data_IF_238402889426
#
_entry.id   IF_238402889426
#
_cell.length_a   1.000
_cell.length_b   1.000
_cell.length_c   1.000
_cell.angle_alpha   90.00
_cell.angle_beta   90.00
_cell.angle_gamma   90.00
#
_symmetry.space_group_name_H-M   'P 1'
#
loop_
_entity.id
_entity.type
_entity.pdbx_description
1 polymer ?
#
# COMPACT_ATOMS: atom_id res chain seq x y z
N UNK A 1 9.12 25.41 -22.58
CA UNK A 1 8.52 24.85 -23.89
C UNK A 1 10.13 24.66 -24.13
N UNK A 2 11.31 25.45 -23.93
CA UNK A 2 12.43 25.57 -24.64
C UNK A 2 13.25 24.53 -24.15
N UNK A 3 13.29 24.35 -22.51
CA UNK A 3 13.67 23.32 -21.31
C UNK A 3 13.68 22.07 -21.35
N UNK A 4 12.75 21.59 -22.04
CA UNK A 4 12.40 20.26 -22.03
C UNK A 4 13.25 19.43 -23.10
N UNK A 5 13.68 20.64 -24.23
CA UNK A 5 14.60 19.93 -25.92
C UNK A 5 16.13 19.39 -25.76
N UNK A 6 16.19 20.28 -24.57
CA UNK A 6 18.01 20.38 -23.90
C UNK A 6 18.57 19.11 -22.79
N UNK A 7 17.28 18.96 -22.26
CA UNK A 7 17.33 17.79 -21.36
C UNK A 7 17.12 16.12 -22.02
N UNK A 8 16.88 16.70 -23.21
CA UNK A 8 16.94 14.98 -23.89
C UNK A 8 18.78 14.85 -24.45
N UNK A 9 19.21 15.35 -25.02
CA UNK A 9 20.76 15.05 -25.70
C UNK A 9 21.57 15.18 -24.82
N UNK A 10 21.60 15.76 -23.29
CA UNK A 10 22.94 15.60 -22.78
C UNK A 10 23.20 13.56 -22.24
N UNK A 11 21.55 12.74 -22.08
CA UNK A 11 21.62 11.67 -21.65
C UNK A 11 21.66 10.31 -22.51
N UNK A 12 22.73 10.61 -23.69
CA UNK A 12 23.12 9.76 -24.15
C UNK A 12 24.06 8.28 -24.19
N UNK A 13 24.30 8.75 -22.74
CA UNK A 13 25.49 7.61 -22.13
C UNK A 13 25.38 7.44 -20.91
N UNK A 14 24.54 8.17 -20.37
CA UNK A 14 24.37 7.95 -19.05
C UNK A 14 22.99 7.80 -17.91
N UNK A 15 22.61 6.56 -18.83
CA UNK A 15 20.88 6.01 -17.77
C UNK A 15 21.64 4.97 -17.35
N UNK A 16 22.32 5.38 -15.69
CA UNK A 16 22.01 4.62 -14.50
C UNK A 16 20.54 4.54 -14.04
N UNK A 17 20.06 3.14 -14.21
CA UNK A 17 18.67 3.01 -14.25
C UNK A 17 18.32 3.50 -12.59
N UNK A 18 17.43 4.58 -13.47
CA UNK A 18 16.50 5.31 -11.97
C UNK A 18 15.14 4.43 -12.25
N UNK A 19 15.98 3.51 -10.95
CA UNK A 19 15.41 1.96 -10.32
C UNK A 19 14.10 2.25 -9.52
N UNK A 20 13.07 2.24 -10.52
CA UNK A 20 11.71 2.70 -9.71
C UNK A 20 11.77 1.63 -8.11
N UNK A 21 10.96 2.20 -7.34
CA UNK A 21 11.13 1.47 -5.82
C UNK A 21 10.53 0.40 -6.12
N UNK A 22 10.75 -0.52 -5.51
CA UNK A 22 9.96 -2.01 -5.33
C UNK A 22 9.61 -1.93 -4.16
N UNK A 23 7.69 -1.81 -3.95
CA UNK A 23 7.13 -1.87 -3.06
C UNK A 23 6.70 -3.39 -2.80
N UNK A 24 7.01 -3.96 -1.77
CA UNK A 24 6.49 -5.28 -1.59
C UNK A 24 4.78 -5.21 -0.83
N UNK A 25 4.14 -5.21 -1.02
CA UNK A 25 2.51 -5.30 -0.28
C UNK A 25 2.15 -7.02 0.76
N UNK A 26 2.26 -7.53 2.33
CA UNK A 26 2.23 -8.07 2.99
C UNK A 26 0.97 -8.18 3.09
N UNK A 27 -0.21 -8.69 2.58
CA UNK A 27 -1.83 -8.83 2.94
C UNK A 27 -1.45 -10.03 3.40
N UNK A 28 -3.13 -9.76 4.55
CA UNK A 28 -3.50 -11.12 4.99
C UNK A 28 -4.06 -12.10 4.47
N UNK A 29 -3.78 -13.32 4.29
CA UNK A 29 -4.12 -14.31 3.47
C UNK A 29 -5.45 -14.80 3.83
N UNK A 30 -6.15 -15.05 3.46
CA UNK A 30 -8.05 -15.97 3.77
C UNK A 30 -7.80 -16.80 5.08
N UNK A 31 -8.79 -17.07 5.77
CA UNK A 31 -8.88 -18.03 6.80
C UNK A 31 -9.04 -19.47 6.02
N UNK A 32 -9.83 -19.57 4.57
CA UNK A 32 -10.53 -20.92 4.33
C UNK A 32 -9.00 -21.42 3.49
N UNK A 33 -8.48 -20.23 2.81
CA UNK A 33 -6.98 -20.89 2.13
C UNK A 33 -6.28 -19.85 2.12
N UNK A 34 -4.91 -20.45 2.05
CA UNK A 34 -3.92 -19.55 2.31
C UNK A 34 -2.99 -19.03 0.98
N UNK A 35 -3.55 -19.16 0.26
CA UNK A 35 -3.24 -18.85 -1.27
C UNK A 35 -3.98 -17.61 -1.89
N UNK A 36 -5.33 -17.75 -1.41
CA UNK A 36 -6.56 -16.40 -1.37
C UNK A 36 -6.34 -15.42 -0.71
N UNK A 37 -6.01 -14.22 -1.32
CA UNK A 37 -6.14 -12.51 -0.78
C UNK A 37 -7.12 -12.49 0.69
N UNK A 38 -7.01 -12.60 1.71
CA UNK A 38 -7.81 -12.40 2.52
C UNK A 38 -8.94 -11.02 2.49
N UNK A 39 -9.89 -10.57 3.17
CA UNK A 39 -10.62 -9.15 3.17
C UNK A 39 -10.40 -8.08 4.23
N UNK A 40 -9.45 -8.25 4.18
CA UNK A 40 -8.86 -7.01 5.53
C UNK A 40 -9.02 -5.36 4.46
N UNK A 41 -9.81 -4.41 5.28
CA UNK A 41 -10.00 -3.26 4.60
C UNK A 41 -8.74 -2.68 4.61
N UNK A 42 -7.97 -2.59 5.47
CA UNK A 42 -6.15 -2.04 5.41
C UNK A 42 -5.58 -2.26 4.25
N UNK A 43 -5.89 -3.62 4.28
CA UNK A 43 -4.92 -3.80 2.81
C UNK A 43 -5.51 -4.06 1.77
N UNK A 44 -6.50 -3.76 1.92
CA UNK A 44 -7.08 -3.24 0.20
C UNK A 44 -7.17 -2.08 -0.05
N UNK A 45 -7.21 -1.03 1.11
CA UNK A 45 -6.71 0.27 1.01
C UNK A 45 -6.04 0.50 0.22
N UNK A 46 -4.49 0.23 0.97
CA UNK A 46 -2.78 0.53 0.71
C UNK A 46 -2.82 -0.18 -0.49
N UNK A 47 -3.19 -1.47 -1.40
CA UNK A 47 -2.76 -1.98 -2.37
C UNK A 47 -3.88 -0.70 -3.77
N UNK A 48 -4.89 -0.56 -3.15
CA UNK A 48 -5.68 -0.14 -4.22
C UNK A 48 -4.91 1.34 -4.26
N UNK A 49 -4.32 2.24 -3.66
CA UNK A 49 -3.23 3.24 -3.39
C UNK A 49 -1.68 2.44 -4.42
N UNK A 50 -1.37 1.67 -3.83
CA UNK A 50 -0.02 1.19 -4.35
C UNK A 50 -0.15 1.00 -6.31
N UNK A 51 -1.55 0.39 -6.32
CA UNK A 51 -2.15 0.27 -7.66
C UNK A 51 -1.93 1.50 -8.88
N UNK A 52 -2.92 2.28 -8.04
CA UNK A 52 -3.32 3.89 -8.76
C UNK A 52 -1.32 4.40 -8.96
N UNK A 53 -0.36 4.49 -8.21
CA UNK A 53 1.35 4.48 -8.22
C UNK A 53 1.63 3.45 -9.45
N UNK A 54 0.85 2.26 -9.38
CA UNK A 54 2.04 1.31 -10.39
C UNK A 54 1.18 1.61 -12.25
N UNK A 55 0.10 1.89 -11.96
CA UNK A 55 -0.48 1.83 -13.31
C UNK A 55 0.12 3.06 -13.97
N UNK A 56 0.38 4.04 -13.66
CA UNK A 56 0.90 5.63 -14.25
C UNK A 56 2.73 5.20 -13.92
N UNK A 57 3.40 3.88 -13.60
CA UNK A 57 4.11 3.78 -13.82
C UNK A 57 5.40 4.19 -13.03
N UNK A 58 4.56 4.80 -11.31
CA UNK A 58 6.10 5.51 -10.96
C UNK A 58 6.48 4.42 -10.13
N UNK A 59 5.96 3.21 -9.63
CA UNK A 59 6.40 2.16 -8.75
C UNK A 59 6.47 0.64 -9.30
N UNK A 60 7.08 0.13 -8.56
CA UNK A 60 6.94 -1.29 -9.02
C UNK A 60 6.19 -1.71 -7.48
N UNK A 61 5.18 -2.61 -7.72
CA UNK A 61 4.54 -3.13 -6.59
C UNK A 61 4.49 -4.81 -6.57
N UNK A 62 4.44 -5.47 -5.80
CA UNK A 62 4.60 -6.96 -5.59
C UNK A 62 3.17 -7.02 -4.69
N UNK A 63 2.52 -7.83 -4.44
CA UNK A 63 1.48 -8.36 -3.36
C UNK A 63 1.42 -9.85 -2.96
N UNK A 64 1.99 -9.76 -1.28
CA UNK A 64 2.20 -11.08 -1.20
C UNK A 64 1.49 -11.27 -0.55
N UNK A 65 0.70 -13.19 -0.38
CA UNK A 65 -0.12 -12.95 0.96
C UNK A 65 0.39 -13.92 1.98
N UNK A 66 0.35 -13.70 3.57
CA UNK A 66 0.65 -14.19 4.53
C UNK A 66 -0.50 -14.86 5.14
N UNK A 67 0.33 -15.62 5.88
CA UNK A 67 -0.78 -16.95 7.26
C UNK A 67 0.06 -16.10 8.51
N UNK A 68 -1.07 -15.28 8.90
CA UNK A 68 -0.52 -14.57 10.32
C UNK A 68 -0.14 -15.57 11.28
N UNK A 69 -0.82 -16.52 11.35
CA UNK A 69 -0.95 -17.71 11.94
C UNK A 69 0.54 -18.63 11.95
N UNK A 70 1.49 -18.14 11.01
CA UNK A 70 2.92 -19.26 10.94
C UNK A 70 3.71 -18.65 11.64
N UNK A 71 4.46 -19.38 12.19
CA UNK A 71 5.88 -19.02 13.11
C UNK A 71 6.55 -18.32 12.10
N UNK A 72 7.17 -18.91 10.92
CA UNK A 72 7.92 -18.07 10.23
C UNK A 72 7.45 -16.08 9.98
N UNK A 73 6.13 -16.23 9.68
CA UNK A 73 5.65 -14.62 9.60
C UNK A 73 6.01 -13.86 11.10
N UNK A 74 5.57 -14.96 12.11
CA UNK A 74 5.64 -14.03 13.69
C UNK A 74 7.10 -13.40 13.98
N UNK A 75 7.99 -14.63 13.72
CA UNK A 75 9.27 -14.30 13.75
C UNK A 75 9.90 -13.27 12.68
N UNK A 76 9.38 -12.97 11.46
CA UNK A 76 10.04 -12.26 10.54
C UNK A 76 9.16 -10.95 10.78
N UNK A 77 8.55 -10.53 11.37
CA UNK A 77 7.89 -8.81 11.28
C UNK A 77 8.04 -8.98 13.25
N UNK A 78 8.20 -9.81 13.65
CA UNK A 78 8.16 -9.51 15.56
C UNK A 78 6.57 -9.79 15.93
N UNK A 79 5.45 -10.47 14.98
CA UNK A 79 4.26 -10.37 15.27
C UNK A 79 3.54 -9.03 14.92
N UNK A 80 3.80 -8.05 14.09
CA UNK A 80 3.05 -7.06 13.45
C UNK A 80 1.84 -7.82 12.39
N UNK A 81 0.82 -7.31 12.34
CA UNK A 81 -0.03 -7.71 11.50
C UNK A 81 -0.03 -7.00 10.40
N UNK A 82 -0.24 -7.87 9.25
CA UNK A 82 -0.86 -6.89 8.10
C UNK A 82 -1.66 -5.69 7.80
N UNK A 83 -1.49 -4.95 7.23
CA UNK A 83 -0.84 -4.24 6.24
C UNK A 83 0.59 -3.84 6.47
N UNK A 84 1.72 -5.01 5.69
CA UNK A 84 2.90 -4.31 6.11
C UNK A 84 3.65 -4.53 4.77
N UNK A 85 4.24 -3.01 4.75
CA UNK A 85 4.98 -2.99 3.32
C UNK A 85 6.56 -2.95 3.74
N UNK A 86 7.31 -3.06 2.74
CA UNK A 86 8.63 -3.10 2.52
C UNK A 86 9.33 -2.60 0.78
N UNK A 87 9.93 -1.91 1.46
CA UNK A 87 10.88 -1.31 0.06
C UNK A 87 12.21 -1.51 -0.06
N UNK A 88 12.46 -1.87 -1.32
CA UNK A 88 13.67 -1.94 -1.51
C UNK A 88 14.29 -3.12 -0.43
N UNK A 89 13.37 -3.82 0.16
CA UNK A 89 14.36 -4.81 0.95
C UNK A 89 15.08 -4.10 2.51
N UNK A 90 15.37 -2.60 2.04
CA UNK A 90 15.66 -2.03 3.13
C UNK A 90 14.87 -1.02 4.51
N UNK A 91 13.89 -0.34 3.72
CA UNK A 91 12.56 -0.33 4.67
C UNK A 91 12.09 -0.93 5.05
N UNK A 92 11.49 -1.31 6.17
CA UNK A 92 10.18 -2.17 6.97
C UNK A 92 9.20 -1.28 7.58
N UNK A 93 8.03 -1.03 6.99
CA UNK A 93 7.27 -0.15 7.84
C UNK A 93 5.60 -1.19 7.70
N UNK A 94 5.65 -1.25 9.09
CA UNK A 94 4.58 -1.96 9.87
C UNK A 94 3.54 -1.29 10.38
N UNK A 95 3.39 0.16 10.67
CA UNK A 95 2.15 0.86 11.13
C UNK A 95 1.55 1.53 9.98
N UNK A 96 0.12 1.81 9.68
CA UNK A 96 -0.56 2.38 8.49
C UNK A 96 -0.17 3.54 8.28
N UNK A 97 0.22 4.37 10.02
CA UNK A 97 0.69 6.10 9.31
C UNK A 97 1.92 5.90 8.73
N UNK A 98 2.77 4.96 8.87
CA UNK A 98 4.30 5.03 7.97
C UNK A 98 4.05 4.40 6.79
N UNK A 99 2.81 3.54 6.48
CA UNK A 99 2.67 3.07 4.75
C UNK A 99 1.98 4.21 4.22
N UNK A 100 1.10 5.02 4.83
CA UNK A 100 0.31 6.30 3.96
C UNK A 100 1.08 7.24 3.77
N UNK A 101 2.28 7.58 5.08
CA UNK A 101 3.20 8.38 4.84
C UNK A 101 3.78 8.26 3.72
N UNK A 102 4.57 7.03 3.22
CA UNK A 102 5.49 6.59 2.28
C UNK A 102 4.68 7.01 0.85
N UNK A 103 3.46 6.42 0.97
CA UNK A 103 2.36 6.52 -0.23
C UNK A 103 2.62 8.02 -0.88
N UNK A 104 2.21 8.67 0.27
CA UNK A 104 1.82 10.12 0.18
C UNK A 104 3.11 10.73 -0.05
N UNK A 105 3.88 10.69 0.41
CA UNK A 105 5.03 11.01 -0.26
C UNK A 105 5.53 10.76 -1.89
N UNK A 106 5.29 9.53 -2.47
CA UNK A 106 5.48 9.21 -3.75
C UNK A 106 4.16 10.11 -4.64
N UNK A 107 3.18 9.69 -4.35
CA UNK A 107 2.35 11.09 -4.73
C UNK A 107 2.48 12.12 -5.17
N UNK A 108 3.03 12.70 -3.95
CA UNK A 108 3.66 14.15 -3.95
C UNK A 108 4.56 14.59 -4.82
N UNK A 109 5.54 13.41 -4.74
CA UNK A 109 6.75 13.51 -5.44
C UNK A 109 6.44 13.45 -7.43
N UNK A 110 5.36 12.83 -7.56
CA UNK A 110 5.60 12.17 -8.57
C UNK A 110 3.86 12.78 -9.28
N UNK A 111 3.33 14.25 -8.61
CA UNK A 111 2.42 14.78 -8.96
C UNK A 111 1.19 14.38 -9.06
N UNK A 112 0.93 13.10 -8.34
CA UNK A 112 -0.53 12.26 -8.51
C UNK A 112 -1.62 12.64 -7.00
N UNK A 113 -2.75 13.47 -7.80
CA UNK A 113 -3.71 13.69 -7.10
C UNK A 113 -4.22 12.27 -6.08
N UNK A 114 -3.49 11.93 -5.75
CA UNK A 114 -4.21 10.42 -4.50
C UNK A 114 -4.64 10.73 -3.58
N UNK A 115 -4.13 11.97 -2.49
CA UNK A 115 -4.58 11.67 -1.53
C UNK A 115 -5.30 13.53 -1.70
N UNK A 116 -6.62 13.13 -0.68
CA UNK A 116 -6.98 14.43 -0.85
C UNK A 116 -7.97 14.58 1.23
N UNK A 117 -8.01 15.64 1.89
CA UNK A 117 -8.91 15.84 2.68
C UNK A 117 -10.09 15.82 3.05
N UNK A 118 -10.83 15.32 3.02
CA UNK A 118 -12.18 15.93 2.53
C UNK A 118 -13.46 15.45 4.39
N UNK A 119 -12.98 16.53 5.12
CA UNK A 119 -14.08 15.98 6.70
C UNK A 119 -15.58 15.42 6.48
N UNK A 120 -15.74 15.59 5.20
CA UNK A 120 -17.28 15.38 5.12
C UNK A 120 -17.54 13.93 4.90
N UNK A 121 -16.60 13.52 3.58
CA UNK A 121 -16.45 12.54 3.26
C UNK A 121 -16.04 11.44 3.99
N UNK A 122 -14.77 11.80 5.06
CA UNK A 122 -14.65 11.01 6.34
C UNK A 122 -15.69 10.74 7.32
N UNK A 123 -16.66 11.49 7.49
CA UNK A 123 -17.47 11.06 8.67
C UNK A 123 -18.48 10.28 7.90
N UNK A 124 -18.83 10.03 6.85
CA UNK A 124 -19.72 9.42 6.14
C UNK A 124 -19.12 8.32 6.07
N UNK A 125 -18.14 8.23 5.65
CA UNK A 125 -17.22 6.33 5.84
C UNK A 125 -17.47 5.93 6.88
N UNK A 126 -16.83 6.59 8.10
CA UNK A 126 -16.94 5.95 9.64
C UNK A 126 -18.54 5.59 9.89
N UNK A 127 -19.39 6.80 9.59
CA UNK A 127 -20.58 6.50 9.75
C UNK A 127 -21.39 5.08 9.29
N UNK A 128 -21.02 4.72 8.18
CA UNK A 128 -21.35 3.61 7.32
C UNK A 128 -20.49 2.30 7.79
N UNK A 129 -19.27 2.37 8.10
CA UNK A 129 -19.03 1.42 8.93
C UNK A 129 -19.16 0.85 10.14
N UNK A 130 -19.56 1.76 10.63
CA UNK A 130 -19.95 1.71 12.25
C UNK A 130 -21.37 0.80 12.50
N UNK A 131 -22.05 1.46 11.20
CA UNK A 131 -23.45 0.96 11.20
C UNK A 131 -23.16 -0.59 10.51
N UNK A 132 -22.44 -0.99 9.64
CA UNK A 132 -22.36 -1.98 9.05
C UNK A 132 -21.87 -2.83 10.20
N UNK A 133 -21.08 -2.88 11.17
CA UNK A 133 -20.17 -3.29 11.95
C UNK A 133 -21.75 -3.74 13.37
N UNK A 134 -22.62 -2.89 13.60
CA UNK A 134 -23.60 -2.90 14.53
C UNK A 134 -24.72 -3.94 14.20
N UNK A 135 -24.92 -4.23 12.62
CA UNK A 135 -25.88 -5.01 12.20
C UNK A 135 -25.32 -6.10 11.88
N UNK A 136 -24.13 -6.06 11.48
CA UNK A 136 -23.04 -7.15 11.42
C UNK A 136 -22.25 -7.42 12.12
N UNK A 137 -22.18 -8.10 13.56
CA UNK A 137 -21.54 -8.13 14.44
C UNK A 137 -20.58 -9.40 14.25
N UNK A 138 -20.94 -10.32 13.34
CA UNK A 138 -20.10 -11.43 12.98
C UNK A 138 -19.10 -11.02 12.35
N UNK A 139 -19.27 -9.67 11.15
CA UNK A 139 -17.98 -9.60 10.29
C UNK A 139 -16.54 -8.71 11.10
N UNK A 140 -16.81 -8.26 12.20
CA UNK A 140 -16.09 -7.51 13.14
C UNK A 140 -14.62 -8.48 12.87
N UNK A 141 -14.77 -9.55 13.08
CA UNK A 141 -13.27 -10.72 12.80
C UNK A 141 -12.86 -10.80 11.40
N UNK A 142 -13.28 -9.40 10.58
CA UNK A 142 -12.92 -9.49 9.51
C UNK A 142 -12.12 -8.03 9.30
N UNK A 143 -12.04 -7.32 10.42
CA UNK A 143 -11.18 -6.24 10.38
C UNK A 143 -10.53 -6.05 11.37
N UNK A 144 -10.23 -7.07 12.27
CA UNK A 144 -9.05 -6.83 12.98
C UNK A 144 -8.01 -8.58 12.91
#
# INVERSE_FOLDING_TARGET
>A
MADDYQMQQINGDQIGTIQKPLLELYVKASGIENRRIGACLFCQEFWMELYALYEIGVVRVEVKTVNINSEAFKKSFLGAQPPIMVENKNATYTDNREIEGRIFHLAKEFNVPLFEKDPVVEKRIESLYRVSLFYFPTYSFIFL
#
